data_IF_175028523797
#
_entry.id   IF_175028523797
#
_cell.length_a   1.000
_cell.length_b   1.000
_cell.length_c   1.000
_cell.angle_alpha   90.00
_cell.angle_beta   90.00
_cell.angle_gamma   90.00
#
_symmetry.space_group_name_H-M   'P 1'
#
loop_
_entity.id
_entity.type
_entity.pdbx_description
1 polymer ?
#
# COMPACT_ATOMS: atom_id res chain seq x y z
N UNK A 1 -2.55 26.35 -32.90
CA UNK A 1 -3.37 25.38 -31.92
C UNK A 1 -4.00 24.51 -32.03
N UNK A 2 -3.08 22.91 -31.77
CA UNK A 2 -3.02 21.73 -32.06
C UNK A 2 -4.71 21.44 -31.92
N UNK A 3 -5.49 20.65 -32.69
CA UNK A 3 -7.11 20.07 -32.07
C UNK A 3 -6.54 19.31 -31.14
N UNK A 4 -7.50 19.28 -29.47
CA UNK A 4 -7.69 18.30 -28.35
C UNK A 4 -7.57 17.22 -29.40
N UNK A 5 -6.65 16.08 -28.96
CA UNK A 5 -7.27 14.59 -29.25
C UNK A 5 -7.91 13.74 -28.48
N UNK A 6 -8.71 13.07 -29.16
CA UNK A 6 -9.54 12.21 -28.96
C UNK A 6 -10.15 12.07 -27.19
N UNK A 7 -11.30 12.25 -26.55
CA UNK A 7 -11.77 12.26 -25.42
C UNK A 7 -11.12 10.68 -24.92
N UNK A 8 -10.76 11.23 -23.41
CA UNK A 8 -10.37 10.67 -22.43
C UNK A 8 -10.98 9.01 -22.90
N UNK A 9 -10.61 7.49 -22.63
CA UNK A 9 -11.25 6.64 -22.91
C UNK A 9 -11.23 6.05 -20.97
N UNK A 10 -10.32 7.16 -20.12
CA UNK A 10 -10.09 6.58 -18.91
C UNK A 10 -11.28 7.60 -18.03
N UNK A 11 -12.00 6.76 -17.42
CA UNK A 11 -13.35 7.61 -16.97
C UNK A 11 -12.70 6.70 -15.35
N UNK A 12 -12.30 6.32 -15.65
CA UNK A 12 -12.38 5.32 -13.79
C UNK A 12 -10.84 5.87 -12.85
N UNK A 13 -10.17 6.59 -13.63
CA UNK A 13 -8.33 6.95 -13.60
C UNK A 13 -8.41 8.58 -12.96
N UNK A 14 -8.41 8.80 -11.94
CA UNK A 14 -7.91 9.96 -11.02
C UNK A 14 -6.58 10.58 -11.36
N UNK A 15 -6.22 11.71 -11.33
CA UNK A 15 -4.65 11.92 -11.06
C UNK A 15 -4.36 12.24 -9.84
N UNK A 16 -3.04 11.77 -9.49
CA UNK A 16 -2.38 11.38 -8.17
C UNK A 16 -1.64 12.38 -7.81
N UNK A 17 -1.99 13.53 -8.34
CA UNK A 17 -0.84 14.68 -7.94
C UNK A 17 -1.87 15.32 -6.76
N UNK A 18 -1.74 15.72 -5.54
CA UNK A 18 -1.71 16.14 -4.77
C UNK A 18 -2.04 17.65 -4.94
N UNK A 19 -1.07 18.02 -5.93
CA UNK A 19 -0.92 19.75 -6.03
C UNK A 19 -2.00 20.28 -7.40
N UNK A 20 -2.04 19.30 -7.82
CA UNK A 20 -3.14 19.06 -9.04
C UNK A 20 -4.83 20.04 -8.62
N UNK A 21 -5.13 20.90 -9.39
CA UNK A 21 -6.30 21.34 -9.44
C UNK A 21 -7.54 20.01 -9.23
N UNK A 22 -7.31 18.84 -10.07
CA UNK A 22 -8.30 17.90 -10.45
C UNK A 22 -7.82 16.15 -9.90
N UNK A 23 -7.12 16.78 -8.45
CA UNK A 23 -6.62 15.68 -7.59
C UNK A 23 -7.43 15.03 -7.38
N UNK A 24 -7.51 13.57 -7.48
CA UNK A 24 -8.44 12.26 -7.13
C UNK A 24 -9.80 12.58 -7.69
N UNK A 25 -10.47 13.31 -8.49
CA UNK A 25 -11.36 13.56 -9.50
C UNK A 25 -11.48 12.78 -10.65
N UNK A 26 -12.28 11.81 -10.80
CA UNK A 26 -12.31 10.59 -11.57
C UNK A 26 -13.98 11.73 -12.73
N UNK A 27 -13.56 10.82 -13.91
CA UNK A 27 -14.64 11.36 -15.07
C UNK A 27 -14.70 12.87 -15.60
N UNK A 28 -13.66 13.94 -15.18
CA UNK A 28 -13.30 14.89 -16.02
C UNK A 28 -12.03 15.13 -17.36
N UNK A 29 -12.00 13.47 -17.60
CA UNK A 29 -11.38 13.52 -19.70
C UNK A 29 -10.37 14.21 -19.20
N UNK A 30 -9.34 14.56 -18.61
CA UNK A 30 -7.94 15.11 -18.34
C UNK A 30 -6.81 14.04 -18.15
N UNK A 31 -7.43 12.67 -17.80
CA UNK A 31 -6.18 12.00 -17.98
C UNK A 31 -6.06 11.05 -19.55
N UNK A 32 -5.11 11.04 -20.37
CA UNK A 32 -4.94 10.68 -21.30
C UNK A 32 -3.38 9.13 -21.47
N UNK A 33 -3.95 8.36 -22.12
CA UNK A 33 -2.56 7.24 -22.16
C UNK A 33 -1.46 8.06 -22.97
N UNK A 34 -0.64 7.34 -22.13
CA UNK A 34 1.06 7.99 -22.60
C UNK A 34 1.93 6.48 -22.74
N UNK A 35 1.18 5.60 -23.13
CA UNK A 35 2.13 4.22 -23.77
C UNK A 35 1.41 2.81 -22.57
N UNK A 36 2.50 2.20 -22.99
CA UNK A 36 2.71 0.83 -21.78
C UNK A 36 4.08 0.30 -22.14
N UNK A 37 4.30 -0.84 -20.83
CA UNK A 37 5.39 -1.57 -21.16
C UNK A 37 5.38 -2.40 -20.38
N UNK A 38 5.85 -3.60 -21.20
CA UNK A 38 6.22 -4.80 -20.12
C UNK A 38 7.10 -4.84 -19.22
N UNK A 39 6.64 -5.86 -17.81
CA UNK A 39 7.37 -6.15 -17.03
C UNK A 39 6.89 -7.44 -16.58
N UNK A 40 8.01 -8.18 -15.66
CA UNK A 40 7.74 -9.71 -15.32
C UNK A 40 6.57 -9.87 -14.35
N UNK A 41 5.59 -9.14 -13.96
CA UNK A 41 4.34 -9.03 -13.96
C UNK A 41 3.42 -8.77 -14.72
N UNK A 42 2.87 -7.78 -15.47
CA UNK A 42 2.09 -7.58 -16.13
C UNK A 42 2.26 -6.58 -17.45
N UNK A 43 1.43 -6.14 -18.21
CA UNK A 43 1.60 -4.79 -18.99
C UNK A 43 1.08 -3.68 -17.92
N UNK A 44 2.00 -2.65 -17.88
CA UNK A 44 1.94 -1.80 -17.50
C UNK A 44 1.12 -0.30 -18.05
N UNK A 45 0.31 0.32 -17.82
CA UNK A 45 -0.27 1.38 -18.90
C UNK A 45 0.48 2.89 -17.94
N UNK A 46 0.75 3.60 -19.01
CA UNK A 46 1.01 4.82 -18.75
C UNK A 46 0.06 5.43 -18.64
N UNK A 47 -0.25 7.38 -17.95
CA UNK A 47 -1.37 7.58 -17.60
C UNK A 47 -0.31 9.47 -17.85
N UNK A 48 -0.91 10.02 -18.35
CA UNK A 48 -0.21 11.73 -18.43
C UNK A 48 -2.15 12.63 -18.06
N UNK A 49 -1.68 13.44 -17.09
CA UNK A 49 -2.75 14.11 -16.86
C UNK A 49 -2.35 15.44 -17.24
N UNK A 50 -3.71 16.16 -18.33
CA UNK A 50 -3.43 16.79 -19.57
C UNK A 50 -3.71 18.94 -17.99
N UNK A 51 -4.15 17.91 -17.17
CA UNK A 51 -4.04 19.38 -16.01
C UNK A 51 -3.16 19.98 -15.84
N UNK A 52 -2.24 18.80 -14.91
CA UNK A 52 -1.04 19.15 -14.35
C UNK A 52 -0.21 18.98 -14.94
N UNK A 53 -0.20 18.31 -16.17
CA UNK A 53 1.25 17.10 -16.71
C UNK A 53 2.26 16.31 -15.95
N UNK A 54 1.39 15.84 -15.22
CA UNK A 54 2.41 14.74 -14.54
C UNK A 54 1.68 13.60 -15.14
N UNK A 55 2.92 12.71 -15.40
CA UNK A 55 3.37 11.16 -15.98
C UNK A 55 2.83 10.15 -14.61
N UNK A 56 2.32 9.59 -14.83
CA UNK A 56 1.85 8.26 -13.84
C UNK A 56 1.74 6.68 -14.70
N UNK A 57 1.41 5.80 -13.78
CA UNK A 57 1.05 4.84 -14.46
C UNK A 57 -0.12 3.61 -13.74
N UNK A 58 -0.61 2.79 -14.07
CA UNK A 58 -1.73 2.20 -13.76
C UNK A 58 -1.21 1.04 -12.16
N UNK A 59 0.10 1.12 -11.86
CA UNK A 59 0.74 0.70 -10.19
C UNK A 59 0.59 2.21 -9.45
N UNK A 60 0.20 3.24 -9.94
CA UNK A 60 0.20 4.39 -9.16
C UNK A 60 -0.65 4.29 -8.16
N UNK A 61 -0.27 4.18 -6.69
CA UNK A 61 -0.73 4.66 -5.07
C UNK A 61 -1.05 3.18 -5.15
N UNK A 62 -0.25 2.25 -5.45
CA UNK A 62 -0.89 0.79 -5.10
C UNK A 62 0.64 0.41 -4.47
N UNK A 63 1.15 -0.61 -3.41
CA UNK A 63 1.67 -1.78 -3.07
C UNK A 63 2.66 -1.84 -3.99
N UNK A 64 2.10 -2.52 -5.44
CA UNK A 64 2.73 -2.92 -6.49
C UNK A 64 3.73 -1.43 -7.34
N UNK A 65 3.39 -0.50 -7.07
CA UNK A 65 4.30 0.64 -7.38
C UNK A 65 5.95 0.65 -7.44
N UNK A 66 6.56 0.30 -8.57
CA UNK A 66 7.92 0.47 -8.75
C UNK A 66 8.59 -1.17 -8.42
N UNK A 67 7.70 -1.78 -8.54
CA UNK A 67 7.88 -3.31 -7.79
C UNK A 67 8.39 -3.96 -8.93
N UNK A 68 9.61 -4.77 -8.55
CA UNK A 68 10.29 -5.42 -9.73
C UNK A 68 10.43 -6.82 -9.66
N UNK A 69 9.89 -7.21 -8.34
CA UNK A 69 10.17 -8.71 -8.69
C UNK A 69 8.59 -9.35 -8.61
N UNK A 70 8.27 -10.42 -8.96
CA UNK A 70 7.11 -11.21 -9.15
C UNK A 70 6.09 -10.67 -8.26
N UNK A 71 4.99 -10.43 -8.64
CA UNK A 71 3.52 -10.05 -7.58
C UNK A 71 3.49 -11.00 -6.15
N UNK A 72 3.42 -12.35 -6.84
CA UNK A 72 3.12 -13.69 -6.06
C UNK A 72 3.90 -13.65 -5.37
N UNK A 73 5.31 -13.80 -5.33
CA UNK A 73 6.63 -13.70 -4.55
C UNK A 73 6.33 -12.92 -3.53
N UNK A 74 6.38 -11.79 -3.82
CA UNK A 74 5.81 -10.80 -3.05
C UNK A 74 4.81 -10.69 -1.84
N UNK A 75 3.97 -11.09 -2.46
CA UNK A 75 2.40 -11.26 -1.90
C UNK A 75 2.71 -13.01 -0.96
N UNK A 76 3.52 -13.55 -1.34
CA UNK A 76 3.83 -14.92 -0.87
C UNK A 76 4.74 -14.68 0.71
N UNK A 77 5.83 -13.99 0.20
CA UNK A 77 6.74 -13.28 1.59
C UNK A 77 5.83 -12.41 2.57
N UNK A 78 4.63 -11.56 2.09
CA UNK A 78 3.86 -11.30 3.47
C UNK A 78 3.16 -12.16 4.16
N UNK A 79 2.31 -13.13 3.12
CA UNK A 79 1.67 -13.95 3.76
C UNK A 79 2.54 -15.09 4.93
N UNK A 80 3.59 -15.23 4.65
CA UNK A 80 4.73 -16.11 5.48
C UNK A 80 4.84 -15.36 6.82
N UNK A 81 5.53 -13.82 6.76
CA UNK A 81 5.33 -12.48 7.74
C UNK A 81 4.43 -12.39 8.84
N UNK A 82 2.76 -12.55 7.99
CA UNK A 82 1.60 -13.11 8.72
C UNK A 82 1.65 -14.35 9.66
N UNK A 83 2.22 -15.35 9.14
CA UNK A 83 2.16 -16.69 9.40
C UNK A 83 3.15 -16.99 10.56
N UNK A 84 4.13 -15.98 11.34
CA UNK A 84 5.18 -15.89 12.10
C UNK A 84 6.04 -16.66 11.90
N UNK A 85 6.31 -16.44 10.17
CA UNK A 85 7.54 -16.76 9.77
C UNK A 85 9.02 -15.99 10.14
N UNK A 86 10.01 -16.14 10.94
CA UNK A 86 11.30 -15.30 10.40
C UNK A 86 11.60 -15.15 9.40
N UNK A 87 11.56 -13.58 9.24
CA UNK A 87 12.58 -12.95 7.74
C UNK A 87 13.62 -13.83 7.22
N UNK A 88 14.52 -14.15 8.05
CA UNK A 88 15.82 -14.98 7.50
C UNK A 88 15.38 -16.11 7.21
N UNK A 89 14.54 -16.98 7.49
CA UNK A 89 13.78 -17.82 6.90
C UNK A 89 12.63 -18.31 5.84
N UNK A 90 12.28 -16.84 5.69
CA UNK A 90 11.49 -16.23 4.35
C UNK A 90 12.72 -16.17 3.45
N UNK A 91 13.70 -15.22 3.35
CA UNK A 91 14.68 -15.16 2.57
C UNK A 91 15.30 -16.22 2.47
N UNK A 92 15.80 -17.35 3.02
CA UNK A 92 15.97 -18.92 2.88
C UNK A 92 14.80 -19.71 2.09
N UNK A 93 13.58 -19.30 2.29
CA UNK A 93 12.94 -20.25 1.61
C UNK A 93 12.56 -19.74 -0.27
N UNK A 94 12.45 -18.38 -0.17
CA UNK A 94 12.30 -17.69 -1.50
C UNK A 94 13.42 -17.07 -2.21
N UNK A 95 14.33 -17.51 -1.61
CA UNK A 95 15.67 -17.41 -2.21
C UNK A 95 16.20 -16.34 -2.89
N UNK A 96 15.93 -15.17 -1.96
CA UNK A 96 16.26 -14.06 -1.77
C UNK A 96 16.97 -13.01 -0.77
N UNK A 97 17.75 -12.21 -0.88
CA UNK A 97 18.27 -11.40 0.01
C UNK A 97 17.50 -11.01 1.23
N UNK A 98 17.99 -11.16 2.41
CA UNK A 98 17.25 -10.51 3.75
C UNK A 98 16.40 -9.31 3.77
N UNK A 99 17.47 -8.16 2.98
CA UNK A 99 17.25 -6.82 2.88
C UNK A 99 15.92 -6.65 1.79
N UNK A 100 15.92 -7.81 1.07
CA UNK A 100 14.86 -7.32 0.37
C UNK A 100 13.81 -7.70 1.04
N UNK A 101 13.86 -8.83 1.53
CA UNK A 101 12.25 -9.16 2.66
C UNK A 101 11.76 -8.04 3.52
N UNK A 102 12.70 -7.49 4.10
CA UNK A 102 12.55 -6.34 4.83
C UNK A 102 11.96 -5.03 4.10
N UNK A 103 12.57 -4.70 3.10
CA UNK A 103 12.03 -3.68 2.30
C UNK A 103 10.78 -3.94 2.11
N UNK A 104 10.39 -4.98 1.23
CA UNK A 104 8.99 -5.41 1.10
C UNK A 104 7.88 -5.30 2.06
N UNK A 105 8.86 -5.56 4.04
CA UNK A 105 7.25 -5.51 4.53
C UNK A 105 7.40 -4.24 5.17
N UNK A 106 8.27 -3.37 5.03
CA UNK A 106 8.29 -1.72 5.31
C UNK A 106 7.56 -1.09 3.82
N UNK A 107 7.70 -1.49 2.67
CA UNK A 107 6.80 -1.12 1.89
C UNK A 107 5.18 -1.48 1.94
N UNK A 108 5.11 -2.57 2.34
CA UNK A 108 3.70 -3.12 2.98
C UNK A 108 3.44 -1.99 4.57
N UNK A 109 3.88 -1.87 5.30
CA UNK A 109 3.83 -1.39 6.24
C UNK A 109 3.48 -0.07 6.17
N UNK A 110 4.19 0.66 5.53
CA UNK A 110 4.04 2.17 5.32
C UNK A 110 2.61 2.61 4.11
N UNK A 111 2.21 1.30 3.22
CA UNK A 111 1.09 1.46 2.69
C UNK A 111 0.09 1.23 3.64
N UNK A 112 0.02 0.36 4.25
CA UNK A 112 -1.36 -0.29 5.49
C UNK A 112 -1.34 1.29 5.90
N UNK A 113 -0.40 1.93 6.63
CA UNK A 113 -0.64 3.31 7.13
C UNK A 113 -1.36 4.35 6.53
N UNK A 114 -1.27 4.66 5.05
CA UNK A 114 -1.73 5.20 4.13
C UNK A 114 -3.28 4.80 4.00
N UNK A 115 -3.33 3.39 3.61
CA UNK A 115 -5.14 3.02 3.89
C UNK A 115 -5.51 2.89 4.95
N UNK A 116 -4.96 2.32 6.06
CA UNK A 116 -5.49 2.73 7.56
C UNK A 116 -5.85 4.36 7.22
N UNK A 117 -5.30 5.54 7.21
CA UNK A 117 -5.83 6.59 7.31
C UNK A 117 -7.02 6.85 6.74
N UNK A 118 -7.15 6.66 5.73
CA UNK A 118 -8.17 6.74 4.69
C UNK A 118 -9.48 6.16 5.71
N UNK A 119 -9.10 4.88 5.56
CA UNK A 119 -10.17 3.76 6.20
C UNK A 119 -10.90 4.26 8.00
N UNK A 120 -9.88 4.56 9.02
CA UNK A 120 -10.46 5.22 10.17
C UNK A 120 -11.08 6.21 10.31
N UNK A 121 -10.88 6.92 9.13
CA UNK A 121 -11.90 8.55 9.27
C UNK A 121 -13.38 7.85 8.79
N UNK A 122 -13.62 6.69 8.33
CA UNK A 122 -15.01 6.82 7.26
C UNK A 122 -15.75 5.62 8.35
N UNK A 123 -14.91 5.14 9.82
CA UNK A 123 -15.45 3.89 10.57
C UNK A 123 -16.66 4.67 11.35
N UNK A 124 -17.91 3.91 11.02
CA UNK A 124 -18.82 3.98 11.70
C UNK A 124 -19.30 2.87 12.67
N UNK A 125 -18.10 3.12 13.62
CA UNK A 125 -18.57 2.07 15.08
C UNK A 125 -19.09 2.55 15.74
N UNK A 126 -19.95 1.56 17.13
CA UNK A 126 -20.65 1.97 17.99
C UNK A 126 -20.06 2.32 19.25
N UNK A 127 -20.19 3.08 19.52
CA UNK A 127 -19.56 3.54 20.85
C UNK A 127 -19.22 2.15 21.86
N UNK A 128 -19.97 1.33 22.06
CA UNK A 128 -19.97 0.24 23.05
C UNK A 128 -18.88 -0.85 21.90
N UNK A 129 -18.70 -1.29 20.87
CA UNK A 129 -17.48 -2.11 19.82
C UNK A 129 -16.59 -1.28 19.91
N UNK A 130 -16.64 0.39 19.95
CA UNK A 130 -14.92 0.66 20.22
C UNK A 130 -14.63 1.08 21.82
N UNK A 131 -15.72 0.73 23.10
CA UNK A 131 -15.30 0.28 24.34
C UNK A 131 -14.37 -0.84 24.46
N UNK A 132 -15.52 -1.73 23.80
CA UNK A 132 -15.00 -3.14 23.59
C UNK A 132 -13.52 -3.83 23.48
N UNK A 133 -13.39 -3.11 21.91
CA UNK A 133 -12.06 -3.38 21.47
C UNK A 133 -10.59 -2.57 22.55
N UNK A 134 -11.41 -1.14 23.22
CA UNK A 134 -10.20 -0.65 23.73
C UNK A 134 -9.52 -1.39 24.99
N UNK A 135 -10.93 -1.95 25.58
CA UNK A 135 -10.91 -2.83 27.24
C UNK A 135 -10.17 -3.82 26.92
N UNK A 136 -9.94 -4.75 25.56
CA UNK A 136 -9.38 -5.27 24.97
C UNK A 136 -8.06 -5.15 24.38
N UNK A 137 -7.67 -4.32 24.36
CA UNK A 137 -6.81 -3.86 23.94
C UNK A 137 -5.55 -3.49 25.39
N UNK A 138 -6.20 -2.65 25.93
CA UNK A 138 -5.65 -2.88 27.22
C UNK A 138 -5.30 -4.04 28.29
N UNK A 139 -6.31 -5.08 28.08
CA UNK A 139 -5.98 -6.05 28.75
C UNK A 139 -4.72 -6.79 27.96
N UNK A 140 -4.33 -6.54 27.30
CA UNK A 140 -3.40 -7.60 26.23
C UNK A 140 -1.96 -6.55 26.84
N UNK A 141 -2.52 -5.50 26.16
CA UNK A 141 -0.48 -4.34 27.15
C UNK A 141 -0.62 -4.58 28.53
N UNK A 142 -1.58 -4.98 29.89
CA UNK A 142 -1.36 -5.10 30.97
C UNK A 142 -0.45 -6.78 30.84
N UNK A 143 -1.10 -7.33 30.29
CA UNK A 143 -0.65 -8.81 29.94
C UNK A 143 0.98 -8.88 29.89
N UNK A 144 1.37 -7.91 28.70
CA UNK A 144 2.62 -7.82 28.13
C UNK A 144 3.52 -7.00 29.33
N UNK A 145 3.16 -6.33 29.61
CA UNK A 145 3.88 -5.43 31.41
C UNK A 145 4.14 -6.04 32.15
N UNK A 146 3.31 -7.38 32.62
CA UNK A 146 3.21 -8.15 33.99
C UNK A 146 4.11 -9.00 33.42
N UNK A 147 4.42 -9.61 32.11
CA UNK A 147 5.39 -10.26 31.81
C UNK A 147 6.86 -9.95 31.80
N UNK A 148 6.32 -8.54 30.95
CA UNK A 148 8.52 -7.68 31.54
C UNK A 148 8.55 -7.86 32.68
N UNK A 149 8.04 -7.36 33.46
CA UNK A 149 8.02 -7.40 34.69
C UNK A 149 8.45 -8.61 35.84
N UNK A 150 8.00 -9.60 35.05
CA UNK A 150 8.32 -11.11 35.81
C UNK A 150 9.85 -11.70 35.16
N UNK A 151 9.83 -10.99 33.92
CA UNK A 151 11.46 -11.50 32.84
C UNK A 151 12.32 -10.49 33.65
N UNK A 152 12.16 -9.28 33.75
CA UNK A 152 13.78 -8.57 34.50
C UNK A 152 13.92 -8.22 35.80
N UNK A 153 13.68 -9.03 36.47
CA UNK A 153 13.97 -9.27 38.15
C UNK A 153 15.36 -10.34 38.17
N UNK A 154 16.73 -10.04 37.96
CA UNK A 154 17.88 -10.49 38.49
C UNK A 154 18.73 -8.83 38.55
N UNK A 155 19.24 -8.34 39.26
CA UNK A 155 20.17 -8.20 40.25
C UNK A 155 19.95 -8.82 41.66
#
# INVERSE_FOLDING_TARGET
MGTRGPKSKFTDIACPNVLCPDYGITEMGNIAGNGTYETQNEKVRKFICRTCGKSFNSRSGTVFYDLRTKKDTFILALKMVLSDIPLRKISYILDVKLDTVRDWLLRAANHSETVNDIFLKDLEISKVELDELWTFVKKNQFREWQTLRKNGGYG
#
